data_IF_655933816605
#
_entry.id   IF_655933816605
#
_cell.length_a   1.000
_cell.length_b   1.000
_cell.length_c   1.000
_cell.angle_alpha   90.00
_cell.angle_beta   90.00
_cell.angle_gamma   90.00
#
_symmetry.space_group_name_H-M   'P 1'
#
loop_
_entity.id
_entity.type
_entity.pdbx_description
1 polymer ?
#
# COMPACT_ATOMS: atom_id res chain seq x y z
N UNK A 1 30.48 3.19 -16.55
CA UNK A 1 29.54 3.33 -15.50
C UNK A 1 27.89 3.25 -16.03
N UNK A 2 27.52 2.48 -16.53
CA UNK A 2 26.19 2.19 -16.82
C UNK A 2 25.15 2.23 -15.08
N UNK A 3 24.69 3.20 -15.19
CA UNK A 3 23.87 3.13 -13.99
C UNK A 3 22.55 2.00 -14.26
N UNK A 4 22.55 1.21 -13.26
CA UNK A 4 21.38 -0.44 -13.27
C UNK A 4 20.32 0.58 -13.61
N UNK A 5 19.78 0.23 -15.07
CA UNK A 5 18.43 0.49 -14.78
C UNK A 5 17.81 -0.28 -14.12
N UNK A 6 17.84 -0.23 -12.82
CA UNK A 6 17.14 -1.12 -11.83
C UNK A 6 16.24 -1.75 -12.07
N UNK A 7 15.68 -2.63 -12.89
CA UNK A 7 14.44 -2.48 -13.23
C UNK A 7 13.42 -2.28 -11.96
N UNK A 8 12.37 -1.64 -12.88
CA UNK A 8 10.76 -0.75 -12.02
C UNK A 8 10.03 -2.19 -11.82
N UNK A 9 9.19 -2.64 -10.78
CA UNK A 9 8.18 -3.52 -10.79
C UNK A 9 7.22 -2.47 -10.84
N UNK A 10 5.91 -2.47 -10.97
CA UNK A 10 4.59 -1.97 -10.03
C UNK A 10 3.99 -2.94 -8.82
N UNK A 11 3.89 -2.84 -7.71
CA UNK A 11 3.22 -3.42 -6.92
C UNK A 11 1.65 -2.41 -6.72
N UNK A 12 0.58 -2.94 -6.42
CA UNK A 12 -0.61 -2.42 -6.13
C UNK A 12 -1.00 -2.37 -4.79
N UNK A 13 -1.28 -1.55 -4.04
CA UNK A 13 -1.21 -1.16 -2.65
C UNK A 13 -2.90 -1.47 -2.72
N UNK A 14 -3.49 -2.06 -2.41
CA UNK A 14 -5.20 -1.63 -1.89
C UNK A 14 -5.65 -1.45 -0.42
N UNK A 15 -6.09 -0.40 -0.47
CA UNK A 15 -7.27 -0.31 1.13
C UNK A 15 -7.91 -0.67 0.75
N UNK A 16 -8.44 -1.80 2.07
CA UNK A 16 -9.36 -2.46 2.03
C UNK A 16 -10.35 -1.54 3.10
N UNK A 17 -10.88 -2.84 4.42
CA UNK A 17 -11.34 -2.27 5.65
C UNK A 17 -11.30 -0.81 6.89
N UNK A 18 -12.17 -0.38 7.28
CA UNK A 18 -11.58 -0.09 8.25
C UNK A 18 -11.10 1.90 7.83
N UNK A 19 -10.92 2.07 6.60
CA UNK A 19 -10.81 3.67 6.29
C UNK A 19 -12.31 4.68 5.98
N UNK A 20 -11.65 5.58 7.45
CA UNK A 20 -12.81 6.93 7.27
C UNK A 20 -12.15 7.69 7.60
N UNK A 21 -12.70 8.70 6.41
CA UNK A 21 -12.00 10.31 6.10
C UNK A 21 -10.74 9.93 6.17
N UNK A 22 -9.98 8.97 5.67
CA UNK A 22 -8.39 8.70 6.24
C UNK A 22 -7.31 9.53 5.29
N UNK A 23 -6.12 10.35 5.80
CA UNK A 23 -4.83 10.65 4.98
C UNK A 23 -4.31 9.64 5.13
N UNK A 24 -3.52 8.98 4.10
CA UNK A 24 -2.99 8.25 3.97
C UNK A 24 -1.30 8.65 3.04
N UNK A 25 -0.77 8.41 3.55
CA UNK A 25 1.13 8.20 3.18
C UNK A 25 1.44 7.13 2.68
N UNK A 26 1.85 6.97 1.86
CA UNK A 26 3.02 5.54 1.09
C UNK A 26 4.06 5.65 0.94
N UNK A 27 5.06 5.08 1.06
CA UNK A 27 6.29 5.13 1.49
C UNK A 27 6.73 3.63 1.08
N UNK A 28 8.10 4.03 0.10
CA UNK A 28 9.00 3.21 0.08
C UNK A 28 10.56 2.94 0.28
N UNK A 29 11.11 2.41 0.75
CA UNK A 29 12.28 2.50 1.36
C UNK A 29 12.60 3.84 2.04
N UNK A 30 11.42 4.11 2.65
CA UNK A 30 11.00 5.28 3.87
C UNK A 30 11.00 6.48 2.71
N UNK A 31 11.08 6.77 1.75
CA UNK A 31 10.86 7.78 1.18
C UNK A 31 8.98 7.70 0.47
N UNK A 32 8.51 9.15 0.79
CA UNK A 32 7.14 9.17 0.63
C UNK A 32 6.83 9.07 -1.39
N UNK A 33 5.93 8.21 -1.82
CA UNK A 33 5.65 8.49 -3.23
C UNK A 33 4.28 8.44 -3.45
N UNK A 34 3.27 8.79 -2.61
CA UNK A 34 1.76 8.49 -2.51
C UNK A 34 1.59 9.39 -1.54
N UNK A 35 0.44 10.05 -1.75
CA UNK A 35 -0.67 10.72 -0.65
C UNK A 35 -1.41 10.97 -1.18
N UNK A 36 -2.94 10.40 -0.58
CA UNK A 36 -4.26 10.41 -0.81
C UNK A 36 -4.80 11.11 0.98
N UNK A 37 -5.71 11.85 0.56
CA UNK A 37 -7.14 12.22 1.48
C UNK A 37 -8.33 12.11 1.76
N UNK A 38 -8.91 11.67 2.53
CA UNK A 38 -10.02 11.51 2.99
C UNK A 38 -10.88 10.40 2.09
N UNK A 39 -9.87 8.95 1.87
CA UNK A 39 -9.89 8.17 1.30
C UNK A 39 -10.86 7.16 2.33
N UNK A 40 -12.34 6.74 2.37
CA UNK A 40 -13.32 6.20 3.09
C UNK A 40 -13.65 4.77 2.05
N UNK A 41 -13.35 3.73 2.91
CA UNK A 41 -14.10 2.14 2.71
C UNK A 41 -15.59 2.10 1.85
N UNK A 42 -15.49 1.59 0.67
CA UNK A 42 -16.84 1.53 0.71
C UNK A 42 -17.98 0.31 1.16
N UNK A 43 -18.98 0.67 1.57
CA UNK A 43 -19.67 -0.60 2.48
C UNK A 43 -19.97 -1.27 1.66
N UNK A 44 -19.86 -1.38 -0.34
CA UNK A 44 -20.36 -2.42 -0.77
C UNK A 44 -19.15 -3.20 -1.15
N UNK A 45 -17.81 -2.75 -1.71
CA UNK A 45 -16.67 -3.71 -2.27
C UNK A 45 -16.31 -3.77 -1.29
N UNK A 46 -15.54 -2.98 -0.02
CA UNK A 46 -15.05 -3.53 1.11
C UNK A 46 -13.73 -2.69 0.78
N UNK A 47 -13.57 -1.87 -0.16
CA UNK A 47 -12.27 -1.01 -0.44
C UNK A 47 -12.46 0.40 -0.81
N UNK A 48 -11.27 1.02 -0.08
CA UNK A 48 -11.61 2.40 -0.16
C UNK A 48 -10.90 2.74 -0.84
N UNK A 49 -9.53 2.63 -1.50
CA UNK A 49 -8.42 3.19 -2.52
C UNK A 49 -7.91 1.85 -2.87
N UNK A 50 -7.22 2.43 -4.16
CA UNK A 50 -6.39 1.10 -4.84
C UNK A 50 -5.11 2.14 -5.38
N UNK A 51 -3.95 1.61 -5.49
CA UNK A 51 -3.05 2.90 -5.88
C UNK A 51 -1.66 1.97 -6.09
N UNK A 52 -1.08 2.30 -7.76
CA UNK A 52 0.33 1.46 -8.05
C UNK A 52 1.69 2.44 -7.56
N UNK A 53 2.24 1.45 -6.87
CA UNK A 53 3.26 1.87 -6.62
C UNK A 53 4.69 1.49 -7.22
N UNK A 54 5.86 2.39 -7.83
CA UNK A 54 7.38 1.68 -8.54
C UNK A 54 8.05 1.16 -7.32
N UNK A 55 8.68 -0.05 -7.13
CA UNK A 55 9.54 -0.83 -6.35
C UNK A 55 10.29 -1.08 -7.44
N UNK A 56 11.71 -1.21 -6.63
CA UNK A 56 12.98 -1.97 -7.05
C UNK A 56 12.31 -3.15 -7.19
N UNK A 57 13.25 -3.60 -8.62
CA UNK A 57 13.34 -4.94 -9.09
C UNK A 57 13.50 -6.77 -8.00
N UNK A 58 14.47 -5.99 -7.09
CA UNK A 58 15.05 -6.69 -5.88
C UNK A 58 14.61 -6.50 -4.63
N UNK A 59 12.99 -5.87 -5.03
CA UNK A 59 12.52 -5.71 -3.75
C UNK A 59 12.41 -4.21 -3.06
N UNK A 60 11.71 -4.10 -2.07
CA UNK A 60 11.47 -2.61 -1.67
C UNK A 60 10.75 -3.19 0.47
N UNK A 61 11.31 -1.94 1.33
CA UNK A 61 10.63 -2.09 2.46
C UNK A 61 9.17 -0.89 1.48
N UNK A 62 7.97 -1.57 1.88
CA UNK A 62 6.67 -0.77 2.14
C UNK A 62 6.18 -0.02 3.20
N UNK A 63 5.84 0.87 3.31
CA UNK A 63 5.05 1.23 4.65
C UNK A 63 4.13 2.50 4.15
N UNK A 64 2.83 2.14 5.41
CA UNK A 64 1.56 2.81 5.11
C UNK A 64 1.42 3.56 5.91
N UNK A 65 1.07 5.09 6.69
CA UNK A 65 0.44 5.55 7.37
C UNK A 65 -0.95 6.10 7.03
N UNK A 66 -1.62 6.38 8.59
CA UNK A 66 -2.63 6.85 8.22
C UNK A 66 -2.30 8.16 9.10
N UNK A 67 -2.13 9.33 8.70
CA UNK A 67 -1.66 10.51 9.71
C UNK A 67 -2.64 11.12 10.08
N UNK A 68 -3.74 11.09 10.05
CA UNK A 68 -5.16 11.64 10.80
C UNK A 68 -5.36 11.32 11.57
N UNK A 69 -4.90 9.70 11.79
CA UNK A 69 -5.09 8.27 12.63
C UNK A 69 -3.75 7.80 13.76
N UNK A 70 -2.74 8.70 13.16
CA UNK A 70 -1.50 7.93 13.86
C UNK A 70 -1.27 6.73 13.91
N UNK A 71 -1.90 5.94 12.83
CA UNK A 71 -1.40 4.93 12.79
C UNK A 71 -0.19 4.29 11.61
N UNK A 72 0.54 3.65 11.23
CA UNK A 72 1.81 3.19 10.86
C UNK A 72 1.83 1.80 10.47
N UNK A 73 2.15 1.11 9.68
CA UNK A 73 2.64 0.11 9.07
C UNK A 73 3.73 -0.10 8.19
N UNK A 74 4.69 -1.21 8.09
CA UNK A 74 6.02 -1.19 7.49
C UNK A 74 6.14 -2.74 6.61
N UNK A 75 6.08 -3.03 5.95
CA UNK A 75 6.57 -4.61 5.52
C UNK A 75 7.26 -4.26 4.16
N UNK A 76 7.98 -6.08 3.97
CA UNK A 76 9.12 -5.80 3.24
C UNK A 76 8.35 -6.72 2.12
N UNK A 77 8.69 -6.34 1.02
CA UNK A 77 7.78 -6.83 -0.55
C UNK A 77 9.38 -7.21 -0.93
N UNK A 78 9.74 -8.73 -0.79
CA UNK A 78 10.47 -9.37 -1.76
C UNK A 78 9.99 -10.09 -2.62
N UNK A 79 10.53 -10.21 -3.89
CA UNK A 79 10.23 -11.25 -5.29
C UNK A 79 9.12 -10.85 -5.69
N UNK A 80 7.96 -11.21 -6.24
CA UNK A 80 6.81 -11.20 -7.14
C UNK A 80 5.24 -10.75 -6.49
N UNK A 81 5.27 -10.26 -5.23
CA UNK A 81 3.81 -10.11 -4.78
C UNK A 81 3.34 -8.47 -5.61
N UNK A 82 1.86 -9.13 -6.72
CA UNK A 82 1.60 -8.20 -7.15
C UNK A 82 0.74 -7.05 -6.64
N UNK A 83 0.20 -7.03 -5.36
CA UNK A 83 0.07 -6.33 -4.36
C UNK A 83 0.49 -6.31 -2.89
N UNK A 84 0.17 -5.56 -2.03
CA UNK A 84 0.00 -5.14 -0.52
C UNK A 84 -1.73 -4.93 -0.41
N UNK A 85 -2.27 -5.46 0.83
CA UNK A 85 -3.69 -5.62 1.28
C UNK A 85 -3.31 -4.54 2.73
N UNK A 86 -4.21 -3.46 2.57
CA UNK A 86 -4.19 -3.03 4.11
C UNK A 86 -5.35 -2.46 4.44
N UNK A 87 -5.48 -2.83 5.88
CA UNK A 87 -6.84 -2.61 6.18
C UNK A 87 -6.54 -2.55 7.65
N UNK A 88 -7.43 -1.31 8.66
CA UNK A 88 -7.35 -1.34 9.68
C UNK A 88 -8.32 -2.13 10.34
N UNK A 89 -7.79 -2.94 11.45
CA UNK A 89 -8.63 -4.18 12.09
C UNK A 89 -8.24 -3.82 13.19
N UNK A 90 -8.82 -4.00 14.54
CA UNK A 90 -8.89 -3.34 15.93
C UNK A 90 -7.92 -2.44 16.45
N UNK A 91 -7.82 -1.19 15.36
CA UNK A 91 -7.44 0.00 15.69
C UNK A 91 -5.92 0.12 15.02
N UNK A 92 -5.45 -0.50 14.24
CA UNK A 92 -4.52 -1.32 13.97
C UNK A 92 -4.28 -1.33 12.35
N UNK A 93 -3.01 -0.65 11.74
CA UNK A 93 -2.93 -0.78 10.58
C UNK A 93 -2.28 -2.20 10.13
N UNK A 94 -3.03 -3.38 9.37
CA UNK A 94 -2.77 -4.46 9.13
C UNK A 94 -2.26 -4.44 7.54
N UNK A 95 -0.79 -5.16 7.06
CA UNK A 95 -0.27 -5.55 5.84
C UNK A 95 -0.08 -6.75 5.54
N UNK A 96 -0.78 -7.09 4.73
CA UNK A 96 -0.71 -8.80 3.95
C UNK A 96 -0.51 -8.38 2.50
N UNK A 97 0.20 -9.90 2.19
CA UNK A 97 0.92 -9.78 0.68
C UNK A 97 -0.41 -10.37 -0.05
N UNK A 98 -0.78 -9.87 -1.19
CA UNK A 98 -1.70 -10.35 -1.96
C UNK A 98 -0.89 -10.98 -3.35
N UNK A 99 -2.19 -11.24 -4.03
CA UNK A 99 -2.20 -12.43 -5.73
C UNK A 99 -2.26 -11.25 -6.62
N UNK A 100 -2.72 -10.06 -6.69
CA UNK A 100 -2.52 -8.69 -7.39
C UNK A 100 -4.39 -9.41 -8.17
N UNK A 101 -4.73 -9.88 -7.87
CA UNK A 101 -6.69 -10.09 -8.22
C UNK A 101 -7.52 -9.59 -7.10
N UNK A 102 -7.56 -8.95 -6.29
CA UNK A 102 -8.22 -8.50 -5.13
C UNK A 102 -9.40 -7.43 -5.59
N UNK A 103 -9.03 -6.79 -6.76
CA UNK A 103 -10.32 -5.94 -7.52
C UNK A 103 -11.16 -6.59 -8.02
N UNK A 104 -11.41 -7.88 -7.93
CA UNK A 104 -12.21 -8.87 -9.65
C UNK A 104 -13.18 -9.60 -7.53
N UNK A 105 -13.66 -8.65 -6.99
CA UNK A 105 -15.17 -10.15 -6.33
C UNK A 105 -16.19 -9.04 -6.21
#
# INVERSE_FOLDING_TARGET
MLEEEATMRELLVVFQDGFDEANVTVTVNGKAVRRDVGISTNPLLGIASEVSVELPAKGAQVGVEVTNRGLKAITKVSGRPKSVLVSIEDGRLVMKEGTGREAVL
#
